data_IF_884112770095
#
_entry.id   IF_884112770095
#
_cell.length_a   1.000
_cell.length_b   1.000
_cell.length_c   1.000
_cell.angle_alpha   90.00
_cell.angle_beta   90.00
_cell.angle_gamma   90.00
#
_symmetry.space_group_name_H-M   'P 1'
#
loop_
_entity.id
_entity.type
_entity.pdbx_description
1 polymer ?
#
# COMPACT_ATOMS: atom_id res chain seq x y z
N UNK A 1 8.78 -13.49 -9.56
CA UNK A 1 7.84 -12.93 -8.15
C UNK A 1 8.58 -12.97 -6.72
N UNK A 2 9.20 -11.74 -6.30
CA UNK A 2 10.32 -11.71 -5.27
C UNK A 2 9.12 -11.86 -4.28
N UNK A 3 9.22 -12.10 -2.87
CA UNK A 3 8.01 -12.54 -1.97
C UNK A 3 8.96 -11.32 -0.86
N UNK A 4 8.47 -10.33 -0.66
CA UNK A 4 8.67 -9.96 0.61
C UNK A 4 8.13 -10.17 1.88
N UNK A 5 8.83 -10.64 2.66
CA UNK A 5 8.30 -10.50 4.03
C UNK A 5 7.18 -9.69 4.87
N UNK A 6 6.47 -9.58 5.22
CA UNK A 6 5.90 -8.52 5.74
C UNK A 6 5.19 -8.98 6.80
N UNK A 7 5.62 -9.02 8.35
CA UNK A 7 5.08 -9.15 9.15
C UNK A 7 4.10 -7.98 9.70
N UNK A 8 3.20 -8.10 10.60
CA UNK A 8 1.82 -7.54 11.19
C UNK A 8 0.95 -7.28 10.04
N UNK A 9 0.16 -7.60 9.09
CA UNK A 9 -0.27 -6.90 7.99
C UNK A 9 -1.98 -6.98 9.01
N UNK A 10 -2.26 -6.22 9.27
CA UNK A 10 -3.67 -5.48 9.83
C UNK A 10 -4.64 -5.07 8.43
N UNK A 11 -5.32 -6.40 8.29
CA UNK A 11 -5.85 -6.07 6.48
C UNK A 11 -7.43 -5.43 7.39
N UNK A 12 -7.71 -4.23 7.69
CA UNK A 12 -9.59 -3.88 7.91
C UNK A 12 -9.70 -4.06 6.89
N UNK A 13 -10.60 -4.75 6.32
CA UNK A 13 -11.15 -4.60 5.30
C UNK A 13 -12.91 -4.14 5.34
N UNK A 14 -12.65 -3.40 6.44
CA UNK A 14 -14.12 -2.01 6.27
C UNK A 14 -14.18 -1.68 5.29
N UNK A 15 -14.76 -1.90 4.65
CA UNK A 15 -15.21 -1.37 2.90
C UNK A 15 -15.91 -0.52 3.35
N UNK A 16 -15.69 0.72 3.86
CA UNK A 16 -16.13 2.05 3.98
C UNK A 16 -16.45 2.42 2.30
N UNK A 17 -17.98 2.24 2.62
CA UNK A 17 -18.72 2.98 1.77
C UNK A 17 -17.91 3.92 0.55
N UNK A 18 -17.48 3.65 -0.83
CA UNK A 18 -17.00 3.60 -2.05
C UNK A 18 -16.29 3.11 -2.44
N UNK A 19 -16.36 1.80 -2.01
CA UNK A 19 -15.33 0.75 -2.74
C UNK A 19 -13.84 0.99 -2.76
N UNK A 20 -13.42 1.81 -1.95
CA UNK A 20 -12.16 2.10 -1.46
C UNK A 20 -11.21 1.54 -0.22
N UNK A 21 -10.07 0.96 0.07
CA UNK A 21 -9.40 -0.68 0.26
C UNK A 21 -8.37 0.35 1.05
N UNK A 22 -7.98 0.33 2.48
CA UNK A 22 -7.27 0.67 3.00
C UNK A 22 -6.26 -0.46 3.37
N UNK A 23 -4.45 -0.02 2.80
CA UNK A 23 -4.29 -1.20 3.53
C UNK A 23 -2.82 0.22 4.40
N UNK A 24 -2.13 -0.76 5.64
CA UNK A 24 -1.30 0.25 6.16
C UNK A 24 -0.09 -0.68 6.41
N UNK A 25 1.03 -0.78 6.41
CA UNK A 25 1.99 -1.08 6.44
C UNK A 25 3.11 -0.84 7.27
N UNK A 26 4.27 -1.55 7.85
CA UNK A 26 5.80 -0.44 7.93
C UNK A 26 6.81 -0.52 6.47
N UNK A 27 7.38 0.66 6.14
CA UNK A 27 8.26 0.07 5.67
C UNK A 27 9.49 1.29 5.87
N UNK A 28 10.76 0.79 5.42
CA UNK A 28 11.42 2.05 5.13
C UNK A 28 11.54 2.94 4.70
N UNK A 29 12.03 4.02 5.29
CA UNK A 29 11.65 5.52 4.93
C UNK A 29 12.69 5.32 3.44
N UNK A 30 13.80 4.70 2.89
CA UNK A 30 14.34 4.72 1.51
C UNK A 30 13.20 4.24 0.02
N UNK A 31 12.51 3.45 0.83
CA UNK A 31 11.86 1.97 -0.09
C UNK A 31 10.29 3.34 -0.38
N UNK A 32 9.98 4.07 -0.03
CA UNK A 32 8.56 5.04 0.00
C UNK A 32 9.04 5.57 -1.55
N UNK A 33 9.75 6.12 -2.36
CA UNK A 33 9.60 6.26 -3.92
C UNK A 33 9.12 4.66 -4.46
N UNK A 34 10.32 4.18 -4.36
CA UNK A 34 9.74 2.65 -4.89
C UNK A 34 9.00 2.12 -4.89
N UNK A 35 8.37 2.89 -3.73
CA UNK A 35 6.85 1.70 -4.16
C UNK A 35 5.68 2.33 -4.77
N UNK A 36 5.81 3.57 -4.57
CA UNK A 36 4.80 4.51 -5.07
C UNK A 36 5.13 4.49 -6.56
N UNK A 37 6.27 4.15 -7.18
CA UNK A 37 6.71 3.98 -8.39
C UNK A 37 5.86 2.89 -8.63
N UNK A 38 6.32 1.55 -8.33
CA UNK A 38 5.73 0.35 -8.73
C UNK A 38 4.03 0.45 -8.56
N UNK A 39 3.65 1.27 -7.15
CA UNK A 39 2.30 0.84 -7.78
C UNK A 39 1.65 1.90 -8.89
N UNK A 40 2.35 2.64 -8.97
CA UNK A 40 1.72 3.63 -10.41
C UNK A 40 1.74 2.66 -11.96
N UNK A 41 3.28 1.71 -11.54
CA UNK A 41 3.05 0.94 -13.09
C UNK A 41 1.89 -0.26 -12.55
N UNK A 42 1.71 -0.52 -11.70
CA UNK A 42 0.81 -1.93 -10.94
C UNK A 42 -0.70 -1.48 -11.59
N UNK A 43 -0.88 -0.74 -11.11
CA UNK A 43 -2.78 -0.21 -10.63
C UNK A 43 -2.78 1.32 -11.40
N UNK A 44 -4.25 0.57 -12.58
CA UNK A 44 -4.36 2.57 -13.26
C UNK A 44 -5.49 3.07 -12.58
N UNK A 45 -5.34 2.90 -11.66
CA UNK A 45 -6.46 3.79 -10.80
C UNK A 45 -5.89 4.98 -9.91
N UNK A 46 -6.10 5.78 -8.77
CA UNK A 46 -5.74 6.77 -7.68
C UNK A 46 -5.38 5.53 -7.12
N UNK A 47 -4.07 6.35 -6.08
CA UNK A 47 -3.60 5.54 -4.67
C UNK A 47 -3.37 7.38 -4.02
N UNK A 48 -3.58 7.08 -2.72
CA UNK A 48 -3.57 8.03 -1.80
C UNK A 48 -2.26 7.55 -0.89
N UNK A 49 -0.85 8.12 -0.52
CA UNK A 49 -0.29 7.65 0.41
C UNK A 49 -0.13 8.15 1.56
N UNK A 50 -0.31 8.26 2.58
CA UNK A 50 -0.46 8.80 4.18
C UNK A 50 1.10 8.62 4.76
N UNK A 51 1.50 9.18 4.82
CA UNK A 51 2.99 8.66 6.04
C UNK A 51 2.22 9.46 7.43
N UNK A 52 2.54 8.94 8.18
CA UNK A 52 2.23 9.07 9.97
C UNK A 52 3.68 8.80 10.68
#
# INVERSE_FOLDING_TARGET
LQKFQVEDIQQDYETGKEGITLVMFKLDYDRVEALDSKIKDSFSGQVGILLQ
#
